data_IF_334395447603
#
_entry.id   IF_334395447603
#
_cell.length_a   1.000
_cell.length_b   1.000
_cell.length_c   1.000
_cell.angle_alpha   90.00
_cell.angle_beta   90.00
_cell.angle_gamma   90.00
#
_symmetry.space_group_name_H-M   'P 1'
#
loop_
_entity.id
_entity.type
_entity.pdbx_description
1 polymer ?
#
# COMPACT_ATOMS: atom_id res chain seq x y z
N UNK A 1 -37.69 -3.13 -10.15
CA UNK A 1 -36.74 -2.35 -8.80
C UNK A 1 -36.11 -3.55 -8.55
N UNK A 2 -35.23 -4.21 -8.57
CA UNK A 2 -34.51 -4.99 -7.91
C UNK A 2 -33.11 -4.62 -7.74
N UNK A 3 -32.84 -4.00 -6.90
CA UNK A 3 -31.68 -3.20 -6.21
C UNK A 3 -30.43 -4.19 -6.27
N UNK A 4 -29.47 -4.55 -6.55
CA UNK A 4 -28.50 -5.20 -6.47
C UNK A 4 -27.53 -5.32 -4.84
N UNK A 5 -28.12 -6.29 -3.90
CA UNK A 5 -27.86 -6.67 -2.79
C UNK A 5 -26.14 -6.66 -3.37
N UNK A 6 -25.25 -6.09 -2.81
CA UNK A 6 -24.21 -5.67 -3.00
C UNK A 6 -23.23 -7.71 -2.83
N UNK A 7 -23.16 -7.64 -3.54
CA UNK A 7 -22.72 -9.51 -3.66
C UNK A 7 -21.24 -9.53 -2.45
N UNK A 8 -21.86 -10.12 -1.52
CA UNK A 8 -20.64 -10.50 -0.46
C UNK A 8 -19.42 -11.12 -1.21
N UNK A 9 -18.29 -10.20 -1.79
CA UNK A 9 -17.02 -11.33 -2.50
C UNK A 9 -16.84 -11.92 -0.96
N UNK A 10 -16.26 -13.23 -2.41
CA UNK A 10 -16.16 -14.48 -1.34
C UNK A 10 -14.35 -14.38 -1.69
N UNK A 11 -13.91 -15.17 -0.68
CA UNK A 11 -12.37 -16.24 -0.86
C UNK A 11 -12.72 -16.67 -2.26
N UNK A 12 -11.35 -17.19 -2.69
CA UNK A 12 -11.23 -18.17 -3.78
C UNK A 12 -11.34 -19.83 -2.94
N UNK A 13 -11.71 -20.52 -3.77
CA UNK A 13 -11.79 -22.10 -2.79
C UNK A 13 -10.35 -22.14 -2.10
N UNK A 14 -9.21 -21.72 -2.89
CA UNK A 14 -7.97 -22.53 -2.32
C UNK A 14 -7.19 -21.69 -1.31
N UNK A 15 -7.86 -20.09 -1.54
CA UNK A 15 -8.29 -19.27 0.21
C UNK A 15 -8.66 -19.80 1.02
N UNK A 16 -10.05 -19.96 0.98
CA UNK A 16 -10.50 -20.49 1.82
C UNK A 16 -10.50 -21.58 2.57
N UNK A 17 -9.62 -22.78 1.92
CA UNK A 17 -9.23 -24.20 2.19
C UNK A 17 -8.23 -23.67 3.08
N UNK A 18 -7.04 -23.07 2.92
CA UNK A 18 -6.03 -22.72 3.72
C UNK A 18 -6.32 -21.63 4.82
N UNK A 19 -7.00 -20.79 4.53
CA UNK A 19 -8.02 -19.45 5.92
C UNK A 19 -8.55 -20.60 7.28
N UNK A 20 -9.48 -22.19 6.48
CA UNK A 20 -9.77 -22.93 7.51
C UNK A 20 -8.58 -23.56 8.11
N UNK A 21 -7.48 -24.13 7.61
CA UNK A 21 -6.64 -24.50 7.89
C UNK A 21 -5.76 -24.15 8.66
N UNK A 22 -6.05 -22.48 8.88
CA UNK A 22 -5.09 -21.82 9.36
C UNK A 22 -5.75 -21.40 11.17
N UNK A 23 -7.12 -21.15 10.66
CA UNK A 23 -8.18 -20.66 12.09
C UNK A 23 -8.18 -21.95 12.87
N UNK A 24 -7.99 -23.24 12.13
CA UNK A 24 -8.19 -24.47 12.63
C UNK A 24 -6.81 -24.75 13.80
N UNK A 25 -5.57 -24.18 13.35
CA UNK A 25 -4.29 -24.31 14.06
C UNK A 25 -3.89 -23.37 15.01
N UNK A 26 -4.78 -22.02 14.88
CA UNK A 26 -4.10 -20.77 15.05
C UNK A 26 -5.54 -19.49 15.83
N UNK A 27 -6.36 -20.46 16.75
CA UNK A 27 -7.96 -19.97 17.31
C UNK A 27 -7.84 -18.80 18.09
N UNK A 28 -6.71 -17.98 18.10
CA UNK A 28 -6.07 -16.99 19.10
C UNK A 28 -6.14 -16.25 17.52
N UNK A 29 -5.83 -16.26 16.40
CA UNK A 29 -5.71 -15.41 15.72
C UNK A 29 -7.21 -14.94 14.64
N UNK A 30 -8.34 -15.34 15.03
CA UNK A 30 -9.64 -15.27 14.33
C UNK A 30 -9.64 -13.64 14.17
N UNK A 31 -9.79 -12.50 14.82
CA UNK A 31 -9.92 -11.20 14.42
C UNK A 31 -8.64 -11.18 13.51
N UNK A 32 -8.02 -11.30 13.59
CA UNK A 32 -6.82 -10.95 12.31
C UNK A 32 -7.26 -11.58 11.47
N UNK A 33 -7.52 -12.92 11.34
CA UNK A 33 -7.84 -13.35 10.38
C UNK A 33 -9.04 -13.46 9.66
N UNK A 34 -9.76 -12.67 10.04
CA UNK A 34 -11.46 -12.04 9.64
C UNK A 34 -10.59 -10.89 8.65
N UNK A 35 -9.89 -10.24 9.01
CA UNK A 35 -9.59 -8.97 8.66
C UNK A 35 -9.31 -9.41 6.98
N UNK A 36 -8.03 -10.50 7.56
CA UNK A 36 -7.21 -10.82 5.93
C UNK A 36 -8.45 -11.47 4.95
N UNK A 37 -9.55 -12.40 5.64
CA UNK A 37 -10.23 -12.52 4.16
C UNK A 37 -11.28 -11.63 4.18
N UNK A 38 -11.15 -10.53 4.50
CA UNK A 38 -11.82 -9.16 3.83
C UNK A 38 -10.98 -8.67 3.30
N UNK A 39 -9.79 -8.52 3.17
CA UNK A 39 -8.88 -8.11 2.34
C UNK A 39 -8.26 -9.22 1.26
N UNK A 40 -8.40 -10.45 1.43
CA UNK A 40 -8.38 -11.28 0.25
C UNK A 40 -9.25 -11.22 -0.88
N UNK A 41 -10.73 -11.35 -0.10
CA UNK A 41 -11.94 -11.16 -0.93
C UNK A 41 -12.33 -9.47 -1.90
N UNK A 42 -11.81 -8.61 -0.93
CA UNK A 42 -11.72 -7.23 -1.65
C UNK A 42 -10.54 -7.24 -2.66
N UNK A 43 -9.58 -8.04 -2.71
CA UNK A 43 -8.53 -7.98 -3.31
C UNK A 43 -8.76 -8.54 -4.89
N UNK A 44 -10.01 -9.50 -5.41
CA UNK A 44 -9.91 -10.25 -6.10
C UNK A 44 -11.15 -9.29 -6.97
N UNK A 45 -11.48 -8.07 -6.82
CA UNK A 45 -12.30 -6.73 -7.36
C UNK A 45 -11.21 -6.08 -7.92
N UNK A 46 -10.44 -6.71 -9.28
CA UNK A 46 -9.73 -5.84 -9.79
C UNK A 46 -10.09 -4.71 -10.59
N UNK A 47 -11.28 -4.61 -11.17
CA UNK A 47 -11.69 -3.18 -11.51
C UNK A 47 -12.20 -2.82 -10.29
N UNK A 48 -11.91 -2.24 -9.18
CA UNK A 48 -11.95 -1.56 -8.24
C UNK A 48 -10.64 -0.61 -7.90
N UNK A 49 -9.93 -2.10 -7.61
CA UNK A 49 -9.09 -1.13 -7.81
C UNK A 49 -7.40 -0.97 -8.57
N UNK A 50 -7.89 -1.51 -9.61
CA UNK A 50 -7.13 -1.44 -10.42
C UNK A 50 -6.40 -0.23 -11.66
N UNK A 51 -8.11 0.79 -11.75
CA UNK A 51 -7.68 1.92 -11.46
C UNK A 51 -6.14 2.83 -11.31
N UNK A 52 -6.01 1.97 -9.76
CA UNK A 52 -5.21 3.02 -9.12
C UNK A 52 -3.66 2.85 -9.81
N UNK A 53 -3.72 3.28 -11.14
CA UNK A 53 -2.35 2.97 -11.97
C UNK A 53 -1.17 4.05 -11.30
N UNK A 54 -0.16 3.95 -10.68
CA UNK A 54 0.49 4.74 -9.94
C UNK A 54 1.18 6.01 -11.57
N UNK A 55 1.22 7.07 -11.33
CA UNK A 55 1.70 8.19 -12.50
C UNK A 55 2.93 7.41 -12.50
N UNK A 56 3.50 7.38 -13.84
CA UNK A 56 5.74 7.18 -14.09
C UNK A 56 5.91 8.48 -12.84
N UNK A 57 7.01 8.23 -12.31
CA UNK A 57 7.61 8.85 -11.54
C UNK A 57 9.39 9.15 -12.34
N UNK A 58 9.09 10.49 -12.74
CA UNK A 58 10.61 10.61 -13.52
C UNK A 58 11.71 10.95 -12.85
N UNK A 59 13.09 10.40 -13.10
CA UNK A 59 14.25 10.45 -11.92
C UNK A 59 14.30 9.74 -10.88
N UNK A 60 13.38 8.38 -10.69
CA UNK A 60 13.15 7.80 -9.78
C UNK A 60 14.62 7.07 -9.22
N UNK A 61 15.61 7.61 -8.20
CA UNK A 61 16.75 6.79 -7.15
C UNK A 61 16.64 5.25 -7.93
N UNK A 62 17.72 4.71 -8.42
CA UNK A 62 18.01 3.75 -8.43
C UNK A 62 17.62 2.42 -6.86
N UNK A 63 17.54 2.93 -5.85
CA UNK A 63 17.33 2.02 -4.62
C UNK A 63 16.29 1.98 -3.88
N UNK A 64 15.40 3.45 -5.02
CA UNK A 64 14.14 3.47 -4.27
C UNK A 64 13.07 2.58 -4.81
N UNK A 65 12.19 2.34 -4.12
CA UNK A 65 10.97 1.29 -4.19
C UNK A 65 9.99 1.89 -5.90
N UNK A 66 9.37 0.85 -6.44
CA UNK A 66 8.71 1.89 -7.53
C UNK A 66 7.34 2.33 -7.13
N UNK A 67 7.19 2.55 -5.79
CA UNK A 67 5.72 3.54 -5.20
C UNK A 67 6.90 4.93 -4.46
N UNK A 68 7.54 5.06 -4.46
CA UNK A 68 8.64 6.23 -4.47
C UNK A 68 8.38 7.59 -5.41
N UNK A 69 7.75 8.27 -4.98
CA UNK A 69 7.35 9.76 -5.66
C UNK A 69 6.21 9.70 -6.24
N UNK A 70 5.50 8.37 -6.03
CA UNK A 70 4.70 8.18 -6.75
C UNK A 70 2.70 8.76 -6.28
N UNK A 71 2.36 8.80 -7.25
CA UNK A 71 0.51 9.31 -7.26
C UNK A 71 -0.25 8.38 -7.24
N UNK A 72 -1.02 7.55 -6.58
CA UNK A 72 -1.82 6.77 -6.40
C UNK A 72 -3.18 7.01 -6.73
N UNK A 73 -4.03 6.92 -7.74
CA UNK A 73 -5.11 7.58 -7.56
C UNK A 73 -6.45 6.31 -6.88
N UNK A 74 -7.61 6.23 -6.20
CA UNK A 74 -8.48 5.44 -5.76
C UNK A 74 -9.77 5.84 -5.56
N UNK A 75 -10.69 4.96 -5.72
CA UNK A 75 -12.14 5.41 -5.67
C UNK A 75 -12.26 5.70 -4.54
N UNK A 76 -12.59 6.94 -4.30
CA UNK A 76 -12.93 7.12 -2.57
C UNK A 76 -14.06 6.59 -1.67
N UNK A 77 -15.00 6.20 -2.30
CA UNK A 77 -16.35 5.80 -1.80
C UNK A 77 -16.09 4.15 -1.71
N UNK A 78 -15.08 3.23 -2.34
CA UNK A 78 -14.54 2.11 -2.24
C UNK A 78 -13.56 1.67 -1.28
N UNK A 79 -12.93 2.78 -0.74
CA UNK A 79 -11.84 2.73 0.17
C UNK A 79 -12.35 3.24 1.28
N UNK A 80 -13.13 4.07 1.40
CA UNK A 80 -13.92 4.51 2.91
C UNK A 80 -14.69 3.60 3.30
N UNK A 81 -15.63 2.70 2.28
CA UNK A 81 -16.46 1.20 2.21
C UNK A 81 -15.85 0.64 3.29
N UNK A 82 -14.32 -0.14 1.99
CA UNK A 82 -13.38 -0.83 2.83
C UNK A 82 -12.66 -0.83 3.78
N UNK A 83 -12.37 0.12 4.18
CA UNK A 83 -11.97 0.83 5.98
C UNK A 83 -12.70 0.83 6.75
N UNK A 84 -14.31 1.11 6.43
CA UNK A 84 -15.38 0.80 7.65
C UNK A 84 -15.41 -0.68 7.80
N UNK A 85 -15.83 -1.28 6.87
CA UNK A 85 -16.20 -2.31 6.77
C UNK A 85 -14.91 -3.33 7.52
N UNK A 86 -13.32 -2.82 7.58
CA UNK A 86 -12.28 -3.50 8.53
C UNK A 86 -12.76 -2.97 10.04
N UNK A 87 -12.77 -1.54 10.10
CA UNK A 87 -13.02 -0.97 11.00
C UNK A 87 -14.13 -1.52 12.00
N UNK A 88 -15.20 -2.33 11.26
CA UNK A 88 -15.79 -2.77 12.02
C UNK A 88 -15.85 -4.13 12.78
N UNK A 89 -15.23 -4.43 11.85
CA UNK A 89 -14.58 -6.35 11.75
C UNK A 89 -13.48 -6.09 13.10
N UNK A 90 -12.96 -5.21 13.31
CA UNK A 90 -11.90 -4.93 14.28
C UNK A 90 -12.45 -4.31 15.25
N UNK A 91 -13.83 -3.78 15.36
CA UNK A 91 -14.71 -3.51 16.94
C UNK A 91 -14.22 -1.92 17.41
N UNK A 92 -14.28 -1.21 15.52
CA UNK A 92 -14.12 0.57 16.04
C UNK A 92 -15.15 0.85 15.56
N UNK A 93 -16.25 0.56 15.71
CA UNK A 93 -17.80 0.66 15.41
C UNK A 93 -18.29 2.81 15.58
N UNK A 94 -17.73 3.13 16.60
CA UNK A 94 -17.65 4.47 16.35
C UNK A 94 -16.50 5.37 15.81
N UNK A 95 -15.48 5.02 15.80
CA UNK A 95 -14.50 5.88 14.94
C UNK A 95 -14.38 5.63 13.21
N UNK A 96 -14.96 4.52 12.73
CA UNK A 96 -15.15 4.08 11.50
C UNK A 96 -14.91 5.36 10.74
N UNK A 97 -16.37 5.94 10.55
CA UNK A 97 -17.13 7.23 10.11
C UNK A 97 -16.28 8.47 10.01
N UNK A 98 -15.48 8.69 10.79
CA UNK A 98 -14.29 10.08 10.99
C UNK A 98 -13.04 9.60 10.47
N UNK A 99 -12.69 8.35 10.06
CA UNK A 99 -11.53 8.27 9.44
C UNK A 99 -11.98 8.77 7.84
N UNK A 100 -10.67 9.83 7.29
CA UNK A 100 -10.02 9.73 6.15
C UNK A 100 -9.50 8.46 5.58
N UNK A 101 -10.30 8.04 4.71
CA UNK A 101 -9.81 6.69 4.14
C UNK A 101 -8.29 6.84 3.13
N UNK A 102 -8.40 7.56 2.49
CA UNK A 102 -7.48 8.02 1.66
C UNK A 102 -6.04 8.77 2.70
N UNK A 103 -6.38 9.10 3.67
CA UNK A 103 -5.14 9.20 4.37
C UNK A 103 -5.00 8.46 5.45
N UNK A 104 -5.66 7.61 5.59
CA UNK A 104 -5.66 6.16 6.37
C UNK A 104 -4.49 5.04 5.52
N UNK A 105 -4.75 5.37 4.49
CA UNK A 105 -4.05 4.26 2.86
C UNK A 105 -2.73 4.68 2.91
N UNK A 106 -2.60 6.28 2.55
CA UNK A 106 -1.54 6.97 2.79
C UNK A 106 -0.15 6.41 3.27
N UNK A 107 -0.91 6.91 5.00
CA UNK A 107 -0.07 6.08 5.96
C UNK A 107 0.23 5.13 6.36
N UNK A 108 -0.71 4.38 5.76
CA UNK A 108 -0.43 2.99 5.86
C UNK A 108 0.99 2.53 4.74
N UNK A 109 0.31 2.87 3.74
CA UNK A 109 1.42 2.59 2.71
C UNK A 109 2.75 3.29 2.74
N UNK A 110 3.03 4.17 3.27
CA UNK A 110 4.31 4.49 3.75
C UNK A 110 5.07 4.26 5.43
N UNK A 111 3.76 2.92 5.89
CA UNK A 111 4.29 2.33 7.15
C UNK A 111 4.27 3.65 7.94
N UNK A 112 3.84 4.64 8.28
CA UNK A 112 3.30 5.61 8.65
C UNK A 112 2.98 5.69 10.39
N UNK A 113 3.23 4.71 11.21
CA UNK A 113 2.41 4.45 12.46
C UNK A 113 2.20 5.79 13.36
N UNK A 114 3.00 6.84 13.25
CA UNK A 114 2.38 7.99 13.97
C UNK A 114 1.74 8.83 12.98
N UNK A 115 1.40 8.84 11.72
CA UNK A 115 0.31 9.64 11.09
C UNK A 115 -1.00 8.66 11.23
N UNK A 116 -0.77 7.32 11.83
CA UNK A 116 -2.31 6.27 11.81
C UNK A 116 -2.60 6.65 12.94
N UNK A 117 -1.53 6.65 14.30
CA UNK A 117 -1.55 6.88 15.37
C UNK A 117 -2.29 8.29 16.01
N UNK A 118 -2.17 9.07 15.01
CA UNK A 118 -3.00 10.66 15.13
C UNK A 118 -4.16 10.59 14.49
N UNK A 119 -4.54 9.57 13.78
CA UNK A 119 -5.62 9.13 13.25
C UNK A 119 -6.70 8.55 14.00
N UNK A 120 -6.19 8.08 15.19
CA UNK A 120 -7.18 6.72 16.21
C UNK A 120 -7.87 7.82 16.87
N UNK A 121 -9.18 7.47 16.87
CA UNK A 121 -10.07 7.69 18.25
C UNK A 121 -10.11 7.01 18.81
N UNK A 122 -9.85 5.92 18.81
CA UNK A 122 -9.28 4.34 19.85
C UNK A 122 -8.46 4.27 19.92
N UNK A 123 -7.81 2.63 20.32
CA UNK A 123 -6.88 1.81 20.21
C UNK A 123 -6.17 2.39 19.04
N UNK A 124 -4.72 2.95 18.98
CA UNK A 124 -3.93 3.06 18.41
C UNK A 124 -3.55 2.06 17.67
N UNK A 125 -3.46 0.56 17.93
CA UNK A 125 -2.70 -0.74 17.68
C UNK A 125 -3.91 -1.62 16.80
N UNK A 126 -4.85 -1.44 17.24
CA UNK A 126 -5.72 -1.95 16.36
C UNK A 126 -5.97 -1.24 15.62
N UNK A 127 -5.95 0.35 15.23
CA UNK A 127 -5.96 0.95 14.27
C UNK A 127 -4.83 0.56 12.75
N UNK A 128 -3.84 0.74 13.51
CA UNK A 128 -2.60 0.25 13.09
C UNK A 128 -2.37 -1.30 12.23
N UNK A 129 -3.19 -2.37 12.88
CA UNK A 129 -3.41 -3.44 11.75
C UNK A 129 -4.39 -3.20 11.14
N UNK A 130 -5.42 -2.59 11.12
CA UNK A 130 -6.30 -1.97 10.48
C UNK A 130 -6.17 -1.39 9.00
N UNK A 131 -5.03 -0.31 9.44
CA UNK A 131 -4.79 0.03 8.40
C UNK A 131 -3.81 -0.42 7.19
N UNK A 132 -2.67 -1.09 8.03
CA UNK A 132 -2.06 -2.26 7.02
C UNK A 132 -2.92 -3.33 6.34
N UNK A 133 -3.81 -3.72 6.45
CA UNK A 133 -4.82 -4.57 5.92
C UNK A 133 -5.18 -3.63 5.10
N UNK A 134 -5.93 -2.63 5.30
CA UNK A 134 -6.68 -1.88 4.44
C UNK A 134 -5.77 -1.32 2.89
N UNK A 135 -4.46 -1.52 3.18
CA UNK A 135 -3.91 -1.23 2.10
C UNK A 135 -3.47 -2.56 1.49
N UNK A 136 -3.57 -3.85 1.49
CA UNK A 136 -3.82 -4.92 0.79
C UNK A 136 -4.02 -4.78 -0.13
N UNK A 137 -5.66 -4.63 -1.17
CA UNK A 137 -5.91 -4.54 -2.38
C UNK A 137 -5.31 -3.76 -3.06
N UNK A 138 -5.20 -2.29 -2.53
CA UNK A 138 -4.30 -1.16 -3.39
C UNK A 138 -2.89 -1.74 -3.88
N UNK A 139 -1.91 -2.18 -2.66
CA UNK A 139 -0.54 -2.31 -2.71
C UNK A 139 -0.53 -3.68 -3.55
N UNK A 140 -1.45 -4.65 -3.52
CA UNK A 140 -1.49 -5.58 -5.03
C UNK A 140 -2.11 -5.20 -5.96
N UNK A 141 -2.57 -4.32 -6.09
CA UNK A 141 -3.32 -3.85 -7.65
C UNK A 141 -1.84 -3.23 -8.06
N UNK A 142 -1.29 -2.91 -7.71
CA UNK A 142 -0.30 -1.65 -8.28
C UNK A 142 0.75 -3.31 -8.18
N UNK A 143 1.14 -3.88 -7.37
CA UNK A 143 2.01 -4.94 -7.74
C UNK A 143 2.17 -5.90 -8.87
N UNK A 144 0.41 -6.40 -9.36
CA UNK A 144 0.13 -6.64 -10.49
C UNK A 144 0.32 -5.80 -11.73
N UNK A 145 0.30 -4.63 -11.21
CA UNK A 145 0.41 -3.86 -12.83
C UNK A 145 1.60 -3.01 -13.54
N UNK A 146 2.60 -2.67 -12.18
CA UNK A 146 3.96 -2.36 -12.27
C UNK A 146 4.71 -3.14 -12.01
N UNK A 147 4.50 -4.63 -10.74
CA UNK A 147 5.75 -4.94 -10.53
C UNK A 147 6.81 -5.94 -11.48
N UNK A 148 6.57 -5.25 -12.96
CA UNK A 148 7.18 -5.97 -14.18
C UNK A 148 7.98 -5.35 -13.84
N UNK A 149 8.14 -3.96 -13.66
CA UNK A 149 8.80 -2.75 -13.71
C UNK A 149 9.93 -2.91 -12.66
N UNK A 150 9.99 -4.17 -11.93
CA UNK A 150 10.98 -3.80 -11.21
C UNK A 150 12.57 -4.61 -11.78
N UNK A 151 13.48 -3.61 -11.45
CA UNK A 151 14.83 -3.80 -11.87
C UNK A 151 15.38 -5.86 -11.15
N UNK A 152 15.97 -5.98 -12.69
CA UNK A 152 16.59 -7.70 -12.10
C UNK A 152 17.70 -7.38 -11.08
N UNK A 153 18.09 -5.95 -10.91
CA UNK A 153 19.48 -6.04 -10.59
C UNK A 153 18.72 -5.37 -9.54
N UNK A 154 17.89 -5.50 -8.52
CA UNK A 154 17.72 -4.95 -7.14
C UNK A 154 18.27 -5.68 -5.75
N UNK A 155 18.60 -5.17 -5.45
CA UNK A 155 19.85 -5.72 -4.47
C UNK A 155 19.38 -5.39 -2.77
N UNK A 156 18.61 -4.44 -2.84
CA UNK A 156 17.91 -3.69 -1.43
C UNK A 156 17.15 -5.03 -1.11
N UNK A 157 17.49 -5.19 0.61
CA UNK A 157 16.79 -5.96 0.95
C UNK A 157 15.45 -5.60 1.70
N UNK A 158 14.99 -4.71 0.87
CA UNK A 158 13.33 -4.14 1.24
C UNK A 158 12.62 -4.57 0.08
N UNK A 159 11.60 -4.53 0.07
CA UNK A 159 9.98 -4.66 -0.87
C UNK A 159 10.47 -3.56 -1.98
N UNK A 160 10.63 -3.93 -3.64
CA UNK A 160 11.26 -3.08 -4.75
C UNK A 160 9.87 -2.45 -4.74
N UNK A 161 8.67 -2.65 -4.38
CA UNK A 161 6.92 -1.97 -5.06
C UNK A 161 7.19 -0.60 -3.66
N UNK A 162 7.04 -1.35 -2.12
CA UNK A 162 6.63 -0.54 -0.97
C UNK A 162 7.10 -0.53 -0.08
N UNK A 163 8.85 -0.28 -0.31
CA UNK A 163 9.94 -0.48 0.94
C UNK A 163 9.55 -1.08 2.21
N UNK A 164 8.55 -2.19 2.04
CA UNK A 164 8.82 -2.88 3.83
C UNK A 164 9.70 -4.13 3.74
N UNK A 165 10.06 -4.35 5.05
CA UNK A 165 10.82 -5.19 5.02
C UNK A 165 10.37 -6.86 4.63
N UNK A 166 10.74 -8.02 4.47
CA UNK A 166 9.83 -9.08 3.88
C UNK A 166 10.06 -9.85 5.09
N UNK A 167 8.66 -10.26 4.73
CA UNK A 167 7.99 -11.22 5.39
C UNK A 167 8.30 -12.70 6.03
N UNK A 168 9.27 -13.00 4.65
CA UNK A 168 9.51 -14.47 4.54
C UNK A 168 10.62 -14.86 3.82
N UNK A 169 11.28 -15.47 3.57
CA UNK A 169 12.49 -15.85 3.12
C UNK A 169 11.83 -17.13 2.31
N UNK A 170 12.06 -17.24 1.11
CA UNK A 170 11.13 -18.52 0.16
C UNK A 170 12.35 -19.28 -0.22
N UNK A 171 12.95 -20.23 -0.35
CA UNK A 171 14.18 -21.02 -0.67
C UNK A 171 13.50 -21.98 -1.90
N UNK A 172 13.34 -21.65 -2.40
CA UNK A 172 12.63 -21.96 -4.25
C UNK A 172 13.18 -22.93 -4.85
N UNK A 173 12.55 -24.20 -5.35
CA UNK A 173 12.74 -24.98 -6.17
C UNK A 173 13.97 -25.98 -6.18
N UNK A 174 15.06 -26.58 -6.81
CA UNK A 174 15.63 -27.69 -6.57
C UNK A 174 17.22 -26.80 -6.43
N UNK A 175 17.26 -25.77 -7.04
CA UNK A 175 18.12 -24.78 -7.09
C UNK A 175 18.59 -23.99 -5.53
N UNK A 176 17.25 -23.99 -4.81
CA UNK A 176 17.20 -23.39 -3.86
C UNK A 176 17.51 -22.09 -3.96
N UNK A 177 17.35 -21.48 -4.97
CA UNK A 177 17.25 -19.88 -4.78
C UNK A 177 16.76 -18.94 -3.74
N UNK A 178 17.24 -18.21 -3.34
CA UNK A 178 16.23 -17.41 -1.92
C UNK A 178 15.89 -16.06 -2.63
N UNK A 179 14.52 -15.76 -2.55
CA UNK A 179 13.48 -15.05 -2.63
C UNK A 179 13.06 -14.67 -1.62
N UNK A 180 13.38 -12.98 -0.70
CA UNK A 180 12.34 -12.53 -0.28
C UNK A 180 11.17 -12.14 -0.52
N UNK A 181 10.17 -12.21 0.18
CA UNK A 181 8.51 -11.97 0.12
C UNK A 181 8.05 -10.98 0.88
N UNK A 182 7.64 -10.05 0.07
CA UNK A 182 6.90 -9.16 0.94
C UNK A 182 5.18 -9.43 1.50
N UNK A 183 4.79 -9.45 2.55
CA UNK A 183 3.57 -10.00 3.13
C UNK A 183 2.45 -8.76 2.70
N UNK A 184 3.08 -7.47 2.32
CA UNK A 184 1.81 -6.08 2.33
C UNK A 184 1.41 -6.57 0.64
N UNK A 185 2.55 -6.60 0.22
CA UNK A 185 2.10 -6.23 -1.82
C UNK A 185 2.21 -7.83 -2.26
N UNK A 186 2.68 -8.84 -1.57
CA UNK A 186 3.11 -9.82 -2.33
C UNK A 186 4.04 -9.81 -3.54
N UNK A 187 5.05 -9.15 -3.34
CA UNK A 187 6.28 -9.17 -4.40
C UNK A 187 7.41 -9.85 -3.80
N UNK A 188 7.91 -10.95 -4.83
CA UNK A 188 9.38 -11.55 -4.49
C UNK A 188 10.31 -10.68 -4.76
N UNK A 189 11.34 -11.34 -4.79
CA UNK A 189 12.59 -10.64 -5.31
C UNK A 189 13.99 -11.60 -5.19
N UNK A 190 14.48 -11.45 -6.04
CA UNK A 190 15.62 -12.97 -5.61
C UNK A 190 16.75 -12.07 -5.02
N UNK A 191 17.33 -13.02 -3.71
CA UNK A 191 18.63 -12.13 -3.06
C UNK A 191 19.61 -13.34 -2.63
N UNK A 192 21.07 -12.83 -2.67
CA UNK A 192 22.54 -13.69 -2.30
C UNK A 192 21.84 -14.08 -1.16
N UNK A 193 22.00 -15.65 -0.94
CA UNK A 193 22.43 -16.46 0.03
C UNK A 193 23.07 -15.76 1.57
N UNK A 194 23.62 -15.76 1.49
CA UNK A 194 24.41 -15.40 2.64
C UNK A 194 24.66 -13.49 2.61
N UNK A 195 23.58 -13.11 3.10
CA UNK A 195 23.12 -11.55 3.21
C UNK A 195 21.62 -11.30 4.07
N UNK A 196 22.41 -10.74 5.29
CA UNK A 196 21.08 -10.08 5.97
C UNK A 196 20.20 -8.86 5.37
N UNK A 197 19.48 -9.28 5.03
CA UNK A 197 18.27 -8.05 4.52
C UNK A 197 18.36 -6.42 4.84
N UNK A 198 18.72 -7.43 6.30
CA UNK A 198 18.31 -5.40 7.71
C UNK A 198 19.45 -4.56 7.38
N UNK A 199 20.59 -5.76 7.59
CA UNK A 199 21.97 -4.68 7.89
C UNK A 199 22.89 -5.24 6.52
N UNK A 200 22.57 -5.80 5.94
CA UNK A 200 23.92 -6.57 4.85
C UNK A 200 24.54 -7.18 5.07
N UNK A 201 24.60 -7.51 6.15
CA UNK A 201 25.96 -8.78 6.87
C UNK A 201 25.99 -9.68 5.90
N UNK A 202 27.61 -9.82 5.41
CA UNK A 202 27.44 -11.41 4.85
C UNK A 202 28.38 -12.67 5.27
N UNK A 203 29.15 -12.15 6.61
CA UNK A 203 29.87 -13.14 6.81
C UNK A 203 28.88 -13.69 7.64
N UNK A 204 29.33 -15.50 7.29
CA UNK A 204 28.80 -16.40 7.99
C UNK A 204 29.01 -16.68 9.38
N UNK A 205 29.80 -16.58 9.47
CA UNK A 205 29.73 -16.47 11.36
C UNK A 205 29.19 -15.82 12.31
N UNK A 206 28.36 -14.62 11.85
CA UNK A 206 27.32 -13.39 12.23
C UNK A 206 25.90 -13.78 11.75
N UNK A 207 25.53 -14.89 10.35
CA UNK A 207 24.71 -15.62 9.81
C UNK A 207 24.34 -16.99 10.27
N UNK A 208 23.02 -17.04 10.72
CA UNK A 208 22.88 -18.57 11.72
C UNK A 208 20.77 -18.85 10.63
N UNK A 209 21.18 -19.93 11.51
CA UNK A 209 19.86 -20.17 11.67
C UNK A 209 18.88 -21.14 12.94
N UNK A 210 17.30 -20.64 13.17
CA UNK A 210 16.43 -21.54 14.44
C UNK A 210 16.18 -22.42 13.33
N UNK A 211 16.34 -23.80 13.89
CA UNK A 211 15.18 -25.09 13.82
C UNK A 211 14.91 -25.49 14.99
N UNK A 212 13.54 -25.69 14.32
CA UNK A 212 12.85 -26.60 15.67
C UNK A 212 13.24 -28.03 15.67
N UNK A 213 13.35 -27.92 17.21
CA UNK A 213 14.01 -29.34 18.34
C UNK A 213 13.52 -30.60 17.12
N UNK A 214 12.44 -30.96 17.20
CA UNK A 214 11.54 -32.23 16.95
C UNK A 214 11.57 -32.45 15.30
N UNK A 215 12.44 -31.85 14.52
CA UNK A 215 12.61 -32.11 12.76
C UNK A 215 11.47 -32.49 11.72
N UNK A 216 10.38 -31.62 12.61
CA UNK A 216 8.62 -32.10 11.82
C UNK A 216 8.49 -30.75 10.83
N UNK A 217 9.24 -29.93 10.82
CA UNK A 217 9.03 -29.03 9.75
C UNK A 217 10.80 -28.44 9.13
N UNK A 218 10.35 -28.59 7.80
CA UNK A 218 11.48 -27.82 6.77
C UNK A 218 11.50 -26.26 7.02
N UNK A 219 10.79 -25.47 7.86
CA UNK A 219 10.81 -24.11 7.86
C UNK A 219 11.84 -23.77 9.30
N UNK A 220 12.65 -22.70 9.11
CA UNK A 220 13.38 -22.24 9.65
C UNK A 220 13.63 -20.76 10.06
N UNK A 221 13.98 -19.99 10.67
CA UNK A 221 14.31 -18.69 10.78
C UNK A 221 15.58 -18.44 10.84
N UNK A 222 16.10 -17.75 9.66
CA UNK A 222 17.20 -17.13 9.41
C UNK A 222 17.32 -15.72 10.54
N UNK A 223 18.45 -15.43 11.12
CA UNK A 223 19.08 -14.84 12.26
C UNK A 223 20.54 -14.28 11.94
N UNK A 224 20.62 -13.06 12.07
CA UNK A 224 21.52 -11.90 11.78
C UNK A 224 22.29 -11.07 13.72
N UNK A 225 23.16 -12.00 13.70
CA UNK A 225 23.75 -11.67 15.27
C UNK A 225 24.06 -10.51 14.99
N UNK A 226 24.73 -9.76 13.95
CA UNK A 226 25.03 -8.31 13.60
C UNK A 226 24.09 -6.98 14.29
N UNK A 227 22.59 -7.72 13.62
CA UNK A 227 21.77 -6.59 13.92
C UNK A 227 20.35 -7.45 14.90
N UNK A 228 20.67 -8.27 15.50
CA UNK A 228 19.83 -9.28 16.02
C UNK A 228 18.37 -9.57 15.41
N UNK A 229 18.23 -9.17 13.74
CA UNK A 229 17.21 -9.12 12.85
C UNK A 229 16.94 -10.51 12.55
N UNK A 230 15.92 -11.12 12.42
CA UNK A 230 15.35 -12.17 11.50
C UNK A 230 14.45 -12.33 10.95
N UNK A 231 14.63 -13.28 9.94
CA UNK A 231 13.71 -13.67 8.84
C UNK A 231 13.09 -15.25 9.15
N UNK A 232 11.55 -15.33 8.64
CA UNK A 232 11.67 -16.89 8.59
C UNK A 232 11.45 -17.45 7.41
N UNK A 233 11.86 -18.53 7.00
CA UNK A 233 12.34 -19.10 6.17
C UNK A 233 11.82 -20.50 5.89
N UNK A 234 11.19 -20.62 4.63
CA UNK A 234 10.77 -21.95 4.01
C UNK A 234 11.07 -22.74 2.76
N UNK A 235 11.44 -23.52 2.52
CA UNK A 235 11.83 -23.92 1.15
C UNK A 235 10.22 -24.57 0.52
N UNK A 236 10.09 -24.49 -0.52
CA UNK A 236 9.13 -24.73 -2.00
C UNK A 236 9.71 -25.54 -2.75
N UNK A 237 8.54 -25.87 -3.60
CA UNK A 237 8.90 -26.46 -4.64
C UNK A 237 8.76 -25.57 -5.87
N UNK A 238 8.07 -24.85 -5.83
CA UNK A 238 7.25 -23.62 -6.52
C UNK A 238 7.09 -22.26 -5.83
N UNK A 239 6.48 -21.17 -6.33
CA UNK A 239 6.16 -20.11 -5.94
C UNK A 239 4.99 -19.92 -5.09
N UNK A 240 5.19 -19.35 -3.69
CA UNK A 240 4.22 -19.49 -2.64
C UNK A 240 3.01 -18.20 -3.10
N UNK A 241 1.85 -18.67 -3.35
CA UNK A 241 0.94 -17.24 -3.77
C UNK A 241 1.16 -16.14 -3.02
N UNK A 242 0.91 -14.80 -3.41
CA UNK A 242 1.07 -13.62 -2.95
C UNK A 242 0.35 -13.50 -1.17
N UNK A 243 -0.74 -14.55 -1.27
CA UNK A 243 -1.79 -14.35 0.11
C UNK A 243 -1.34 -15.87 1.03
N UNK A 244 -0.35 -16.50 0.44
CA UNK A 244 0.19 -17.68 1.41
C UNK A 244 1.43 -16.85 2.12
N UNK A 245 1.74 -15.99 1.56
CA UNK A 245 2.81 -15.15 2.89
C UNK A 245 2.12 -14.79 3.71
N UNK A 246 0.98 -14.08 3.60
CA UNK A 246 0.27 -13.80 4.96
C UNK A 246 -0.26 -14.93 5.48
N UNK A 247 -0.93 -15.89 5.25
CA UNK A 247 -1.56 -17.06 6.06
C UNK A 247 -0.13 -18.13 6.56
N UNK A 248 0.68 -17.74 6.12
CA UNK A 248 1.53 -18.56 6.68
C UNK A 248 2.75 -17.97 7.41
N UNK A 249 2.93 -16.41 7.45
CA UNK A 249 3.40 -16.23 8.83
C UNK A 249 2.56 -16.36 10.25
N UNK A 250 1.33 -16.22 9.96
CA UNK A 250 0.15 -16.54 11.20
C UNK A 250 0.46 -18.32 11.47
N UNK A 251 0.14 -18.84 10.49
CA UNK A 251 0.39 -20.16 10.88
C UNK A 251 2.00 -21.02 11.53
N UNK A 252 3.14 -19.92 11.42
CA UNK A 252 4.13 -20.40 12.26
C UNK A 252 4.48 -19.08 13.33
N UNK A 253 3.72 -18.49 13.72
CA UNK A 253 4.06 -18.22 14.74
C UNK A 253 4.89 -18.41 16.14
N UNK A 254 5.02 -19.72 15.96
CA UNK A 254 5.82 -20.24 17.17
C UNK A 254 7.19 -20.05 16.47
N UNK A 255 7.55 -19.88 15.50
CA UNK A 255 8.73 -19.52 15.19
C UNK A 255 9.50 -17.81 15.72
N UNK A 256 8.48 -17.00 15.43
CA UNK A 256 8.43 -15.68 15.96
C UNK A 256 9.23 -15.85 17.51
N UNK A 257 8.22 -16.71 18.33
CA UNK A 257 8.59 -16.83 20.00
C UNK A 257 9.77 -17.73 19.76
N UNK A 258 10.37 -18.26 19.43
CA UNK A 258 11.24 -18.82 19.22
C UNK A 258 12.74 -18.34 19.21
N UNK A 259 12.48 -17.41 18.25
CA UNK A 259 13.28 -15.95 18.18
C UNK A 259 13.20 -15.15 19.02
N UNK A 260 12.23 -14.62 19.48
CA UNK A 260 12.55 -13.71 20.61
C UNK A 260 13.17 -14.35 21.80
N UNK A 261 12.77 -15.33 22.39
CA UNK A 261 13.54 -16.07 23.46
C UNK A 261 14.62 -15.88 23.15
N UNK A 262 15.33 -15.89 21.77
CA UNK A 262 16.97 -15.80 22.20
C UNK A 262 17.42 -14.65 21.71
N UNK A 263 16.57 -13.88 21.63
CA UNK A 263 17.25 -11.88 21.62
C UNK A 263 16.78 -11.75 20.12
N UNK A 264 16.13 -12.28 19.20
CA UNK A 264 16.52 -11.92 17.70
C UNK A 264 14.82 -11.37 17.77
N UNK A 265 14.99 -9.59 16.77
CA UNK A 265 13.03 -9.54 16.75
C UNK A 265 13.43 -9.55 15.18
N UNK A 266 11.92 -8.93 14.93
CA UNK A 266 11.63 -7.98 13.03
C UNK A 266 12.12 -6.42 13.52
N UNK A 267 12.93 -5.84 12.62
CA UNK A 267 13.34 -4.38 12.72
C UNK A 267 11.98 -3.92 12.80
N UNK A 268 12.29 -2.83 13.66
CA UNK A 268 10.90 -1.66 14.07
C UNK A 268 10.98 -0.25 12.98
N UNK A 269 12.27 -0.41 12.64
CA UNK A 269 12.64 0.68 11.39
C UNK A 269 12.01 0.36 9.90
N UNK A 270 11.49 1.03 9.19
CA UNK A 270 11.44 1.07 7.90
C UNK A 270 11.99 0.69 6.99
N UNK A 271 11.92 -0.49 5.69
CA UNK A 271 13.00 -0.81 4.92
C UNK A 271 13.28 0.51 4.33
N UNK A 272 12.50 1.17 4.02
CA UNK A 272 12.59 2.22 3.03
C UNK A 272 11.66 3.63 3.37
N UNK A 273 12.17 4.91 3.27
CA UNK A 273 11.32 5.95 4.32
C UNK A 273 10.48 6.32 2.85
N UNK A 274 9.44 5.66 2.36
CA UNK A 274 8.40 5.98 0.74
C UNK A 274 7.63 7.02 1.00
N UNK A 275 8.00 8.02 0.34
CA UNK A 275 6.80 8.94 -0.31
C UNK A 275 5.97 8.67 -1.37
N UNK A 276 4.74 8.50 -1.18
CA UNK A 276 3.45 8.33 -1.68
C UNK A 276 2.55 9.76 -1.41
N UNK A 277 1.78 9.49 -2.09
CA UNK A 277 0.30 10.05 -2.31
C UNK A 277 -0.98 9.26 -2.64
N UNK A 278 -1.91 8.85 -1.70
CA UNK A 278 -3.46 8.68 -2.45
C UNK A 278 -4.14 9.91 -2.65
N UNK A 279 -4.96 9.60 -3.77
CA UNK A 279 -5.70 10.85 -4.12
C UNK A 279 -6.87 10.14 -4.58
N UNK A 280 -8.05 11.27 -4.83
CA UNK A 280 -9.40 10.53 -5.15
C UNK A 280 -9.59 10.82 -6.67
N UNK A 281 -9.10 9.07 -7.41
CA UNK A 281 -9.27 9.35 -8.81
C UNK A 281 -9.94 9.78 -9.45
N UNK A 282 -11.59 9.57 -9.18
CA UNK A 282 -12.89 10.30 -9.69
C UNK A 282 -12.71 11.86 -9.72
N UNK A 283 -12.50 12.18 -8.49
CA UNK A 283 -12.17 14.07 -8.16
C UNK A 283 -11.41 14.65 -9.17
N UNK A 284 -10.27 13.72 -9.40
CA UNK A 284 -8.96 14.30 -10.15
C UNK A 284 -9.03 14.18 -11.22
N UNK A 285 -10.11 12.98 -11.75
CA UNK A 285 -10.46 13.67 -13.74
C UNK A 285 -11.49 14.07 -13.84
N UNK A 286 -12.39 14.28 -12.81
CA UNK A 286 -13.65 15.50 -13.08
C UNK A 286 -12.78 16.73 -13.00
N UNK A 287 -11.98 17.04 -11.77
CA UNK A 287 -11.22 18.64 -11.93
C UNK A 287 -10.64 18.65 -13.53
N UNK A 288 -9.51 17.08 -13.81
CA UNK A 288 -8.86 17.66 -15.13
C UNK A 288 -9.71 17.78 -15.98
N UNK A 289 -10.80 17.34 -16.45
CA UNK A 289 -11.97 17.75 -17.14
C UNK A 289 -12.54 18.75 -16.89
N UNK A 290 -12.63 19.55 -16.16
CA UNK A 290 -13.35 20.75 -16.32
C UNK A 290 -12.37 21.70 -16.39
N UNK A 291 -10.97 21.81 -15.46
CA UNK A 291 -9.63 22.76 -16.10
C UNK A 291 -9.22 22.39 -17.53
N UNK A 292 -9.32 21.47 -18.05
CA UNK A 292 -9.39 21.26 -19.85
C UNK A 292 -10.38 22.40 -20.71
N UNK A 293 -11.51 21.84 -20.15
CA UNK A 293 -12.55 23.20 -20.57
C UNK A 293 -12.60 24.47 -20.48
N UNK A 294 -12.00 24.81 -19.17
CA UNK A 294 -11.84 26.24 -18.67
C UNK A 294 -10.72 26.76 -19.26
N UNK A 295 -10.09 26.15 -19.52
CA UNK A 295 -8.59 26.32 -20.55
C UNK A 295 -9.20 26.70 -22.31
N UNK A 296 -10.17 25.72 -22.87
CA UNK A 296 -10.63 25.68 -24.38
C UNK A 296 -11.83 26.54 -23.89
N UNK A 297 -12.67 27.33 -23.13
CA UNK A 297 -13.84 28.20 -23.62
C UNK A 297 -12.75 29.39 -22.91
N UNK A 298 -11.51 29.74 -22.65
CA UNK A 298 -11.08 30.85 -21.75
C UNK A 298 -12.45 31.56 -21.51
N UNK A 299 -12.91 31.50 -20.37
CA UNK A 299 -13.84 32.59 -19.55
C UNK A 299 -13.34 33.59 -19.07
N UNK A 300 -14.05 34.76 -19.03
CA UNK A 300 -14.03 36.43 -18.44
C UNK A 300 -13.62 36.11 -16.90
N UNK A 301 -12.41 36.36 -16.18
CA UNK A 301 -11.77 35.95 -15.03
C UNK A 301 -12.77 36.39 -13.98
N UNK A 302 -14.12 37.11 -14.38
CA UNK A 302 -15.16 38.05 -13.49
C UNK A 302 -16.02 37.39 -13.72
N UNK A 303 -16.36 35.89 -14.56
CA UNK A 303 -17.24 35.56 -14.75
C UNK A 303 -17.22 34.05 -14.58
N UNK A 304 -15.77 33.63 -13.98
CA UNK A 304 -14.69 32.37 -14.20
C UNK A 304 -16.47 31.24 -12.93
N UNK A 305 -16.98 32.23 -12.25
CA UNK A 305 -17.49 31.33 -11.01
C UNK A 305 -19.13 31.26 -11.34
N UNK A 306 -19.50 31.82 -12.34
CA UNK A 306 -20.56 31.44 -13.05
C UNK A 306 -20.33 30.18 -14.24
N UNK A 307 -19.30 30.62 -14.65
CA UNK A 307 -19.08 29.12 -15.53
C UNK A 307 -18.96 27.92 -14.87
N UNK A 308 -18.09 27.77 -13.91
CA UNK A 308 -17.80 26.68 -12.72
C UNK A 308 -19.40 26.55 -12.53
N UNK A 309 -20.57 26.81 -12.07
CA UNK A 309 -21.72 26.33 -11.77
C UNK A 309 -22.92 26.31 -13.45
N UNK A 310 -22.45 26.90 -13.92
CA UNK A 310 -23.04 26.40 -15.13
C UNK A 310 -22.43 25.01 -15.50
N UNK A 311 -21.15 24.34 -15.61
CA UNK A 311 -20.53 23.15 -15.84
C UNK A 311 -21.31 22.10 -14.54
N UNK A 312 -21.58 22.65 -13.27
CA UNK A 312 -22.23 21.57 -12.30
C UNK A 312 -23.84 21.54 -12.85
N UNK A 313 -24.17 22.72 -13.59
CA UNK A 313 -25.79 21.99 -13.77
C UNK A 313 -26.09 21.41 -15.05
N UNK A 314 -24.86 21.37 -15.78
CA UNK A 314 -25.07 20.20 -16.89
C UNK A 314 -24.54 18.96 -16.59
N UNK A 315 -23.64 18.68 -15.40
CA UNK A 315 -23.38 17.39 -15.25
C UNK A 315 -24.00 16.13 -14.96
N UNK A 316 -25.83 16.25 -14.65
CA UNK A 316 -26.71 15.50 -14.52
C UNK A 316 -26.45 14.46 -13.07
N UNK A 317 -26.74 12.79 -13.73
CA UNK A 317 -26.36 12.18 -12.36
C UNK A 317 -24.75 12.24 -11.38
N UNK A 318 -23.76 13.11 -12.05
CA UNK A 318 -22.74 13.54 -11.29
C UNK A 318 -22.44 15.05 -10.64
N UNK A 319 -23.58 15.52 -10.56
CA UNK A 319 -23.69 16.69 -9.45
C UNK A 319 -23.12 17.18 -8.60
N UNK A 320 -22.87 15.95 -7.82
CA UNK A 320 -22.18 16.34 -6.51
C UNK A 320 -20.81 16.20 -6.35
N UNK A 321 -20.26 15.18 -7.27
CA UNK A 321 -18.83 14.89 -7.31
C UNK A 321 -18.11 16.34 -8.21
N UNK A 322 -18.72 16.94 -9.39
CA UNK A 322 -19.00 17.70 -10.49
C UNK A 322 -19.08 19.44 -9.10
N UNK A 323 -19.78 19.34 -8.52
CA UNK A 323 -19.83 20.45 -7.64
C UNK A 323 -18.74 20.64 -6.88
N UNK A 324 -18.13 19.22 -6.12
CA UNK A 324 -17.02 19.53 -5.27
C UNK A 324 -15.92 19.91 -5.87
N UNK A 325 -15.46 19.37 -6.86
CA UNK A 325 -14.77 19.77 -7.84
C UNK A 325 -14.62 20.90 -7.93
N UNK A 326 -15.72 21.85 -8.23
CA UNK A 326 -15.71 23.25 -9.16
C UNK A 326 -15.48 24.09 -8.09
N UNK A 327 -15.97 23.69 -7.16
CA UNK A 327 -15.64 24.77 -5.02
C UNK A 327 -14.21 24.78 -5.49
N UNK A 328 -13.33 23.49 -5.33
CA UNK A 328 -12.17 23.37 -5.23
C UNK A 328 -10.95 24.34 -6.24
N UNK A 329 -11.82 23.96 -7.53
CA UNK A 329 -10.84 25.07 -8.55
C UNK A 329 -11.18 26.03 -8.35
N UNK A 330 -12.57 26.67 -7.89
CA UNK A 330 -12.46 27.96 -7.84
C UNK A 330 -11.62 28.16 -6.52
N UNK A 331 -11.90 27.67 -5.41
CA UNK A 331 -10.83 28.25 -4.09
C UNK A 331 -9.48 28.34 -4.60
N UNK A 332 -8.72 27.35 -5.54
CA UNK A 332 -7.12 27.68 -5.88
C UNK A 332 -7.29 28.73 -7.18
N UNK A 333 -8.62 29.08 -7.42
CA UNK A 333 -8.23 30.07 -8.50
C UNK A 333 -8.37 31.30 -7.66
N UNK A 334 -9.46 32.03 -6.67
CA UNK A 334 -8.78 32.54 -6.13
C UNK A 334 -7.78 33.14 -5.22
N UNK A 335 -7.13 32.40 -4.80
CA UNK A 335 -5.77 32.35 -4.37
C UNK A 335 -4.91 32.42 -5.38
N UNK A 336 -4.61 31.98 -6.53
CA UNK A 336 -3.90 32.25 -7.50
C UNK A 336 -3.92 33.88 -8.00
N UNK A 337 -5.44 34.23 -8.07
CA UNK A 337 -5.39 35.95 -7.82
C UNK A 337 -5.12 36.79 -6.92
N UNK A 338 -5.40 36.08 -5.80
CA UNK A 338 -4.53 36.77 -4.28
C UNK A 338 -4.06 37.17 -4.04
N UNK A 339 -2.43 36.00 -4.73
CA UNK A 339 -1.40 35.89 -4.95
C UNK A 339 -0.54 36.75 -5.89
N UNK A 340 -0.20 37.65 -5.62
CA UNK A 340 0.55 38.85 -6.19
C UNK A 340 1.74 38.05 -7.06
N UNK A 341 2.99 37.48 -6.10
CA UNK A 341 4.22 36.64 -6.88
C UNK A 341 3.59 35.64 -7.77
N UNK A 342 2.35 35.22 -7.51
CA UNK A 342 2.23 34.14 -8.85
C UNK A 342 1.91 34.73 -9.91
N UNK A 343 0.99 35.65 -9.95
CA UNK A 343 0.70 36.94 -10.99
C UNK A 343 1.98 37.25 -11.35
N UNK A 344 3.04 37.97 -10.97
CA UNK A 344 4.20 37.95 -11.38
C UNK A 344 4.80 36.78 -11.79
N UNK A 345 5.06 35.69 -11.42
CA UNK A 345 5.70 34.52 -11.75
C UNK A 345 5.31 34.00 -13.25
N UNK A 346 3.60 34.39 -13.37
CA UNK A 346 3.05 34.47 -14.70
C UNK A 346 3.66 35.10 -15.93
N UNK A 347 3.19 35.90 -15.54
CA UNK A 347 4.10 37.46 -16.49
C UNK A 347 5.42 37.39 -17.12
N UNK A 348 6.36 36.83 -16.08
CA UNK A 348 7.52 35.77 -16.43
C UNK A 348 7.61 34.80 -17.53
N UNK A 349 6.11 34.35 -17.86
CA UNK A 349 6.16 33.27 -18.63
C UNK A 349 6.45 31.52 -17.90
N UNK A 350 6.10 31.82 -16.41
CA UNK A 350 6.04 30.54 -16.04
C UNK A 350 7.22 29.74 -16.40
N UNK A 351 8.28 30.41 -15.50
CA UNK A 351 9.99 29.80 -15.64
C UNK A 351 10.16 28.10 -14.89
N UNK A 352 10.06 27.11 -14.71
CA UNK A 352 10.51 26.03 -14.45
C UNK A 352 12.03 26.21 -13.87
N UNK A 353 11.75 26.12 -12.26
CA UNK A 353 12.84 26.38 -11.20
C UNK A 353 14.34 24.82 -12.47
N UNK A 354 13.65 23.92 -13.06
CA UNK A 354 14.61 22.48 -13.60
C UNK A 354 14.90 22.98 -14.25
N UNK A 355 14.33 23.92 -15.23
CA UNK A 355 14.66 23.97 -16.82
C UNK A 355 16.10 25.18 -16.68
N UNK A 356 16.75 25.36 -15.76
CA UNK A 356 17.80 25.95 -15.49
C UNK A 356 19.32 24.91 -15.53
N UNK A 357 19.25 23.88 -15.56
CA UNK A 357 19.82 23.24 -15.41
C UNK A 357 21.06 22.32 -16.12
N UNK A 358 20.66 22.71 -18.06
CA UNK A 358 21.49 22.45 -18.77
C UNK A 358 22.17 23.55 -19.57
N UNK A 359 23.79 23.59 -18.99
CA UNK A 359 24.40 24.66 -19.45
C UNK A 359 25.95 23.91 -19.42
#
# INVERSE_FOLDING_TARGET
MLWPLARRRHVAPDQAQRLADVRQKNPESETWLALVEAALAESQDAATWDAALPAPVDHRPARAPLLDGAVVGVHRRSASRFVRELARLAGLDGAAHRLDALDLLEAAIRQDDARIDALATGDPSTLRVVAQVAAVPLLRACARTIGKDVSAAWWEGYCPLCGAWPTLAEFRGLERKRWLRCGRCGMGWEVPWLRCPFCAETSHENLGYLAPEDGETTRKVEVCDTCKGYVKAEPTVSELPWWGVLLDDVATVALDVAALDRGYHRPERRGFDLEVKVVDAIGLAIKRDLLDRAVAADPDPDAFEAWLLEQCAAAGPAEGGMRAMALSIFEEWRLALAAGSFGDWLAQGAPSDDASRET
#
